data_IF_282105389041
#
_entry.id   IF_282105389041
#
_cell.length_a   1.000
_cell.length_b   1.000
_cell.length_c   1.000
_cell.angle_alpha   90.00
_cell.angle_beta   90.00
_cell.angle_gamma   90.00
#
_symmetry.space_group_name_H-M   'P 1'
#
loop_
_entity.id
_entity.type
_entity.pdbx_description
1 polymer ?
#
# COMPACT_ATOMS: atom_id res chain seq x y z
N UNK A 1 -3.06 -3.78 -26.97
CA UNK A 1 -3.19 -2.88 -26.14
C UNK A 1 -1.59 -2.93 -25.57
N UNK A 2 -1.08 -1.50 -25.48
CA UNK A 2 0.43 -1.59 -24.84
C UNK A 2 0.45 -1.46 -23.24
N UNK A 3 0.92 -2.66 -22.38
CA UNK A 3 0.61 -2.57 -21.30
C UNK A 3 1.72 -1.32 -20.51
N UNK A 4 1.07 -0.38 -19.99
CA UNK A 4 1.87 0.90 -19.20
C UNK A 4 3.16 0.27 -18.59
N UNK A 5 4.48 1.45 -18.86
CA UNK A 5 5.48 0.73 -18.72
C UNK A 5 5.65 0.26 -17.54
N UNK A 6 5.46 0.66 -16.17
CA UNK A 6 5.23 0.65 -14.67
C UNK A 6 4.74 -1.22 -14.60
N UNK A 7 3.83 -2.03 -15.71
CA UNK A 7 3.64 -3.35 -15.09
C UNK A 7 4.30 -4.13 -16.11
N UNK A 8 5.34 -3.77 -16.78
CA UNK A 8 5.90 -4.97 -18.04
C UNK A 8 6.71 -5.63 -16.77
N UNK A 9 6.92 -5.34 -16.05
CA UNK A 9 8.15 -6.25 -14.99
C UNK A 9 7.04 -7.26 -13.72
N UNK A 10 6.15 -7.55 -14.19
CA UNK A 10 5.30 -8.12 -13.28
C UNK A 10 4.60 -9.48 -14.54
N UNK A 11 4.41 -10.67 -13.43
CA UNK A 11 4.48 -10.78 -12.50
C UNK A 11 5.70 -10.81 -11.59
N UNK A 12 5.99 -10.75 -10.41
CA UNK A 12 7.37 -11.23 -9.49
C UNK A 12 7.18 -11.97 -9.00
N UNK A 13 8.00 -13.07 -8.76
CA UNK A 13 8.00 -14.25 -7.44
C UNK A 13 9.18 -13.88 -6.59
N UNK A 14 8.80 -14.14 -5.17
CA UNK A 14 9.63 -13.70 -4.07
C UNK A 14 9.69 -14.94 -3.34
N UNK A 15 10.74 -15.24 -2.40
CA UNK A 15 11.19 -15.75 -1.43
C UNK A 15 10.80 -14.64 0.02
N UNK A 16 9.93 -15.13 0.63
CA UNK A 16 9.94 -14.50 1.83
C UNK A 16 10.95 -15.11 2.72
N UNK A 17 11.39 -14.11 4.28
CA UNK A 17 12.17 -14.68 4.79
C UNK A 17 12.19 -16.10 5.37
N UNK A 18 10.89 -16.37 6.12
CA UNK A 18 10.47 -17.63 6.74
C UNK A 18 10.28 -18.77 5.62
N UNK A 19 10.68 -18.58 4.24
CA UNK A 19 10.67 -19.53 2.59
C UNK A 19 9.36 -19.69 2.19
N UNK A 20 8.42 -18.89 2.61
CA UNK A 20 7.23 -18.77 1.73
C UNK A 20 7.38 -18.11 0.68
N UNK A 21 6.73 -18.55 -0.75
CA UNK A 21 6.96 -17.95 -2.01
C UNK A 21 5.50 -17.10 -1.91
N UNK A 22 6.01 -15.97 -2.73
CA UNK A 22 4.74 -14.75 -3.40
C UNK A 22 4.63 -14.78 -4.18
N UNK A 23 3.77 -14.44 -5.44
CA UNK A 23 3.21 -14.05 -6.72
C UNK A 23 3.42 -12.34 -6.08
N UNK A 24 3.47 -11.72 -6.73
CA UNK A 24 3.37 -10.15 -6.34
C UNK A 24 3.03 -9.31 -8.16
N UNK A 25 1.79 -8.78 -8.24
CA UNK A 25 1.19 -8.28 -9.44
C UNK A 25 0.34 -7.14 -9.57
N UNK A 26 0.13 -6.34 -10.50
CA UNK A 26 -0.70 -5.81 -10.23
C UNK A 26 -2.19 -5.63 -10.26
N UNK A 27 -3.27 -5.47 -9.49
CA UNK A 27 -4.91 -5.90 -9.53
C UNK A 27 -5.25 -5.20 -10.57
N UNK A 28 -5.92 -6.40 -10.68
CA UNK A 28 -6.85 -6.88 -12.06
C UNK A 28 -8.61 -7.04 -11.62
N UNK A 29 -9.38 -6.55 -12.61
CA UNK A 29 -11.26 -6.82 -12.51
C UNK A 29 -11.22 -7.82 -12.16
N UNK A 30 -10.64 -8.75 -12.24
CA UNK A 30 -11.18 -10.47 -12.04
C UNK A 30 -10.61 -10.54 -10.41
N UNK A 31 -10.03 -10.21 -9.59
CA UNK A 31 -9.33 -9.75 -8.61
C UNK A 31 -10.32 -9.01 -7.44
N UNK A 32 -11.68 -8.47 -7.63
CA UNK A 32 -12.56 -7.77 -7.36
C UNK A 32 -13.00 -8.64 -5.81
N UNK A 33 -13.37 -10.08 -6.10
CA UNK A 33 -13.54 -10.84 -4.94
C UNK A 33 -12.90 -11.22 -3.94
N UNK A 34 -11.74 -11.81 -4.35
CA UNK A 34 -10.45 -11.71 -3.64
C UNK A 34 -10.10 -11.07 -2.91
N UNK A 35 -9.75 -9.75 -3.16
CA UNK A 35 -9.64 -8.41 -2.49
C UNK A 35 -10.36 -8.03 -1.70
N UNK A 36 -11.80 -7.79 -1.94
CA UNK A 36 -12.40 -7.85 -0.69
C UNK A 36 -13.03 -8.73 0.08
N UNK A 37 -12.46 -10.27 0.04
CA UNK A 37 -12.50 -11.70 1.10
C UNK A 37 -11.23 -10.99 1.49
N UNK A 38 -10.11 -10.41 1.11
CA UNK A 38 -8.83 -10.23 1.96
C UNK A 38 -9.17 -9.16 2.77
N UNK A 39 -9.63 -8.26 2.50
CA UNK A 39 -10.42 -7.31 3.00
C UNK A 39 -11.15 -7.68 4.70
N UNK A 40 -12.11 -8.63 4.09
CA UNK A 40 -12.83 -8.86 5.41
C UNK A 40 -12.13 -9.97 6.47
N UNK A 41 -11.27 -10.46 5.90
CA UNK A 41 -10.36 -11.32 6.64
C UNK A 41 -9.33 -10.46 7.47
N UNK A 42 -8.78 -9.44 7.34
CA UNK A 42 -8.03 -8.74 8.21
C UNK A 42 -9.24 -8.27 9.89
N UNK A 43 -7.87 -8.32 10.60
CA UNK A 43 -8.48 -7.82 11.65
C UNK A 43 -9.11 -6.29 12.03
N UNK A 44 -10.70 -6.65 12.37
CA UNK A 44 -11.37 -5.19 12.89
C UNK A 44 -10.59 -4.46 13.05
N UNK A 45 -9.31 -4.06 14.45
CA UNK A 45 -9.06 -2.61 14.35
C UNK A 45 -8.36 -2.52 13.52
N UNK A 46 -7.72 -3.00 12.45
CA UNK A 46 -7.11 -2.82 11.04
C UNK A 46 -8.07 -2.15 10.16
N UNK A 47 -8.93 -2.60 10.17
CA UNK A 47 -10.74 -2.31 9.47
C UNK A 47 -11.28 -0.80 9.65
N UNK A 48 -11.24 -1.07 10.84
CA UNK A 48 -11.25 0.29 11.71
C UNK A 48 -10.46 1.59 11.26
N UNK A 49 -9.51 1.27 11.31
CA UNK A 49 -8.27 2.35 10.74
C UNK A 49 -8.29 2.65 9.19
N UNK A 50 -8.81 1.97 8.61
CA UNK A 50 -8.89 1.87 6.89
C UNK A 50 -8.47 3.05 6.93
N UNK A 51 -7.86 3.90 5.51
CA UNK A 51 -8.44 5.08 5.02
C UNK A 51 -9.50 5.00 3.83
N UNK A 52 -9.84 4.07 3.55
CA UNK A 52 -11.13 3.79 2.59
C UNK A 52 -12.19 2.97 3.43
N UNK A 53 -13.21 2.56 2.97
CA UNK A 53 -14.48 1.83 3.85
C UNK A 53 -14.06 0.23 2.91
N UNK A 54 -13.08 0.04 3.36
CA UNK A 54 -12.57 -1.77 2.53
C UNK A 54 -13.30 -2.27 2.87
N UNK A 55 -14.53 -2.85 3.67
CA UNK A 55 -15.87 -3.65 4.28
C UNK A 55 -16.53 -3.89 3.03
N UNK A 56 -16.92 -2.37 2.15
CA UNK A 56 -18.39 -2.24 1.41
C UNK A 56 -17.50 -2.86 -0.42
N UNK A 57 -18.23 -3.89 -0.80
CA UNK A 57 -17.86 -4.66 -2.02
C UNK A 57 -18.31 -3.74 -2.53
N UNK A 58 -19.11 -2.70 -3.15
CA UNK A 58 -19.17 -1.94 -4.07
C UNK A 58 -18.41 -0.85 -4.29
N UNK A 59 -17.34 -0.71 -3.25
CA UNK A 59 -16.13 -0.12 -3.50
C UNK A 59 -14.87 -1.00 -3.85
N UNK A 60 -14.72 -1.85 -3.70
CA UNK A 60 -13.52 -2.85 -4.34
C UNK A 60 -14.30 -2.88 -6.27
N UNK A 61 -15.44 -2.50 -5.91
CA UNK A 61 -15.73 -3.18 -7.31
C UNK A 61 -15.75 -2.17 -8.44
N UNK A 62 -15.76 -0.88 -7.78
CA UNK A 62 -15.57 0.44 -8.62
C UNK A 62 -14.46 0.77 -8.53
N UNK A 63 -13.38 0.00 -7.83
CA UNK A 63 -12.17 0.21 -8.64
C UNK A 63 -11.33 -0.66 -9.47
N UNK A 64 -12.04 -1.96 -9.76
CA UNK A 64 -12.08 -2.75 -10.57
C UNK A 64 -12.63 -2.23 -11.96
N UNK A 65 -13.76 -1.44 -11.71
CA UNK A 65 -14.45 -1.09 -13.29
C UNK A 65 -12.98 0.17 -13.44
N UNK A 66 -12.74 0.49 -12.67
CA UNK A 66 -12.25 2.12 -13.29
C UNK A 66 -10.25 1.96 -13.08
N UNK A 67 -10.08 0.82 -13.15
CA UNK A 67 -8.39 0.98 -12.81
C UNK A 67 -7.59 1.88 -13.87
N UNK A 68 -7.17 2.35 -13.22
CA UNK A 68 -6.24 3.30 -13.61
C UNK A 68 -4.72 3.24 -13.32
N UNK A 69 -4.12 2.96 -13.68
CA UNK A 69 -2.53 2.61 -12.81
C UNK A 69 -1.65 3.60 -12.88
N UNK A 70 -2.30 4.82 -13.75
CA UNK A 70 -1.24 6.26 -13.33
C UNK A 70 -1.25 6.97 -12.25
N UNK A 71 -2.93 6.75 -11.78
CA UNK A 71 -3.09 7.44 -10.68
C UNK A 71 -3.36 6.60 -9.52
N UNK A 72 -3.10 5.28 -9.58
CA UNK A 72 -3.37 3.90 -8.34
C UNK A 72 -2.81 3.07 -8.87
N UNK A 73 -1.78 2.68 -8.32
CA UNK A 73 -0.79 1.43 -8.98
C UNK A 73 -1.08 0.41 -7.56
N UNK A 74 -2.46 -0.09 -7.35
CA UNK A 74 -2.38 -1.31 -6.36
C UNK A 74 -1.42 -2.76 -6.84
N UNK A 75 -0.35 -3.47 -6.47
CA UNK A 75 0.25 -4.71 -6.04
C UNK A 75 0.04 -5.43 -4.87
N UNK A 76 -0.64 -6.26 -5.55
CA UNK A 76 -1.42 -7.76 -5.10
C UNK A 76 -0.37 -8.69 -4.52
N UNK A 77 -0.03 -9.15 -3.31
CA UNK A 77 1.17 -10.14 -3.07
C UNK A 77 0.15 -11.48 -3.22
N UNK A 78 0.12 -12.60 -3.82
CA UNK A 78 -0.87 -13.78 -3.62
C UNK A 78 0.23 -14.74 -2.76
N UNK A 79 -0.23 -15.69 -1.72
CA UNK A 79 -0.14 -17.03 -1.59
C UNK A 79 -0.99 -17.40 -2.19
N UNK A 80 -0.12 -18.56 -3.53
CA UNK A 80 -1.04 -19.59 -4.24
C UNK A 80 -2.01 -18.73 -5.08
N UNK A 81 -3.14 -18.68 -4.59
CA UNK A 81 -4.38 -18.11 -5.10
C UNK A 81 -5.26 -16.76 -4.05
N UNK A 82 -4.81 -16.81 -2.75
CA UNK A 82 -5.43 -16.16 -1.79
C UNK A 82 -4.09 -14.39 -1.63
N UNK A 83 -4.97 -13.41 -1.98
CA UNK A 83 -4.60 -12.06 -1.15
C UNK A 83 -3.86 -12.28 -0.17
N UNK A 84 -2.48 -11.92 -0.05
CA UNK A 84 -1.68 -11.74 1.78
C UNK A 84 -1.68 -10.25 2.09
N UNK A 85 -1.43 -9.44 0.63
CA UNK A 85 -1.05 -7.87 0.55
C UNK A 85 -1.69 -7.11 -0.19
N UNK A 86 -1.88 -5.98 -0.09
CA UNK A 86 -2.34 -4.81 -0.68
C UNK A 86 -1.31 -3.80 -0.44
N UNK A 87 -0.49 -3.25 -1.54
CA UNK A 87 0.68 -1.88 -1.32
C UNK A 87 -0.17 -1.18 -2.25
N UNK A 88 -0.46 0.03 -2.45
CA UNK A 88 -1.04 0.87 -3.94
C UNK A 88 -0.37 2.36 -3.20
N UNK A 89 0.32 2.44 -5.13
CA UNK A 89 1.24 3.75 -5.01
C UNK A 89 -0.15 4.73 -5.72
N UNK A 90 -0.20 5.64 -4.95
CA UNK A 90 -1.30 7.08 -5.39
C UNK A 90 -0.48 7.75 -6.30
N UNK A 91 -1.37 8.57 -7.09
CA UNK A 91 -0.13 9.98 -7.59
C UNK A 91 -1.59 10.44 -8.00
N UNK A 92 -1.21 12.35 -7.70
CA UNK A 92 -1.92 13.10 -8.75
C UNK A 92 -1.80 13.93 -10.29
N UNK A 93 -2.21 13.77 -10.66
CA UNK A 93 -2.14 14.23 -12.44
C UNK A 93 -1.63 15.53 -11.93
N UNK A 94 -2.19 16.40 -11.68
CA UNK A 94 -1.91 17.73 -11.21
C UNK A 94 -1.61 18.61 -10.28
N UNK A 95 -1.36 19.73 -10.16
CA UNK A 95 -1.40 20.50 -9.12
C UNK A 95 0.47 20.43 -8.15
N UNK A 96 0.45 20.83 -6.75
CA UNK A 96 1.92 21.35 -6.58
C UNK A 96 2.21 19.75 -5.82
N UNK A 97 1.69 18.85 -5.74
CA UNK A 97 1.83 17.26 -5.48
C UNK A 97 1.80 16.34 -6.75
N UNK A 98 1.98 17.04 -7.69
CA UNK A 98 1.89 15.71 -9.02
C UNK A 98 3.28 14.83 -9.05
N UNK A 99 4.04 15.67 -8.19
CA UNK A 99 5.71 14.82 -8.58
C UNK A 99 6.12 14.24 -7.03
N UNK A 100 5.01 14.33 -6.11
CA UNK A 100 4.87 13.27 -4.62
C UNK A 100 3.62 11.77 -4.86
N UNK A 101 4.29 11.09 -4.84
CA UNK A 101 3.43 9.69 -4.72
C UNK A 101 3.47 9.47 -3.28
N UNK A 102 1.90 8.84 -3.25
CA UNK A 102 0.98 8.03 -1.25
C UNK A 102 1.09 6.96 -1.25
N UNK A 103 2.12 6.26 -0.73
CA UNK A 103 1.76 4.89 -0.37
C UNK A 103 0.64 4.17 0.48
N UNK A 104 0.21 3.55 0.57
CA UNK A 104 -1.04 3.03 1.58
C UNK A 104 -0.72 1.16 1.12
N UNK A 105 -0.75 0.13 2.73
CA UNK A 105 -0.33 -1.11 2.33
C UNK A 105 -1.25 -1.62 3.57
N UNK A 106 -2.00 -3.08 3.57
CA UNK A 106 -2.47 -3.71 4.10
C UNK A 106 -1.86 -5.10 3.91
N UNK A 107 -1.82 -5.69 4.98
CA UNK A 107 -0.44 -7.04 4.64
C UNK A 107 -1.52 -8.00 6.13
N UNK A 108 -1.58 -9.52 5.76
CA UNK A 108 -2.42 -10.45 6.27
C UNK A 108 -1.49 -10.34 7.63
N UNK A 109 -1.83 -10.06 8.69
CA UNK A 109 -1.14 -10.34 9.90
C UNK A 109 0.02 -11.84 10.26
N UNK A 110 -0.45 -12.96 9.44
CA UNK A 110 0.26 -14.06 9.20
C UNK A 110 1.80 -13.94 8.12
N UNK A 111 1.42 -12.43 7.21
CA UNK A 111 2.59 -12.43 7.08
C UNK A 111 3.69 -11.06 7.02
N UNK A 112 3.04 -10.79 8.55
CA UNK A 112 4.09 -9.59 8.95
C UNK A 112 5.25 -10.09 9.43
N UNK A 113 5.91 -9.63 9.59
CA UNK A 113 7.87 -9.57 10.18
C UNK A 113 8.67 -10.44 9.12
N UNK A 114 8.13 -10.78 7.81
CA UNK A 114 8.62 -11.45 6.92
C UNK A 114 9.55 -10.74 5.32
N UNK A 115 9.46 -9.92 6.00
CA UNK A 115 10.01 -9.09 5.17
C UNK A 115 9.22 -8.62 3.64
N UNK A 116 7.89 -9.08 3.64
CA UNK A 116 7.05 -8.58 2.46
C UNK A 116 6.82 -7.15 2.69
N UNK A 117 6.09 -6.80 3.65
CA UNK A 117 5.94 -5.05 3.53
C UNK A 117 7.49 -4.41 3.08
N UNK A 118 8.70 -4.31 3.23
CA UNK A 118 9.83 -3.71 2.47
C UNK A 118 9.91 -4.38 1.09
N UNK A 119 9.50 -5.08 1.13
CA UNK A 119 9.69 -5.90 -0.43
C UNK A 119 8.50 -5.23 -1.18
N UNK A 120 7.25 -4.93 -0.61
CA UNK A 120 6.29 -4.14 -1.55
C UNK A 120 6.66 -2.56 -1.83
N UNK A 121 6.99 -1.85 -0.53
CA UNK A 121 7.32 -0.80 -0.10
C UNK A 121 8.95 -0.55 -1.53
N UNK A 122 10.04 -1.37 -1.76
CA UNK A 122 10.29 -1.10 -2.48
C UNK A 122 9.95 -1.18 -3.93
N UNK A 123 9.34 -2.46 -4.89
CA UNK A 123 8.99 -2.30 -5.40
C UNK A 123 8.39 -1.26 -5.67
N UNK A 124 7.32 -0.44 -5.14
CA UNK A 124 6.34 0.92 -5.39
C UNK A 124 7.90 2.09 -5.56
N UNK A 125 8.98 2.29 -4.46
CA UNK A 125 9.93 3.15 -4.76
C UNK A 125 10.53 2.99 -6.21
N UNK A 126 10.51 1.93 -6.80
CA UNK A 126 11.00 1.73 -7.83
C UNK A 126 10.21 2.10 -8.98
N UNK A 127 8.66 1.80 -9.11
CA UNK A 127 8.13 2.57 -9.64
C UNK A 127 8.01 3.68 -9.96
N UNK A 128 8.04 4.50 -8.52
CA UNK A 128 8.15 5.81 -8.31
C UNK A 128 8.95 6.65 -8.81
N UNK A 129 9.84 6.18 -9.10
CA UNK A 129 11.33 6.53 -9.62
C UNK A 129 11.35 6.54 -11.10
N UNK A 130 10.76 5.56 -11.51
CA UNK A 130 11.08 5.19 -13.01
C UNK A 130 9.72 6.25 -13.72
N UNK A 131 8.55 6.85 -12.63
CA UNK A 131 7.64 7.63 -13.18
C UNK A 131 8.08 9.20 -13.03
N UNK A 132 9.50 9.28 -12.06
CA UNK A 132 9.84 10.76 -12.16
C UNK A 132 9.39 11.28 -11.19
N UNK A 133 8.85 10.65 -10.19
CA UNK A 133 8.43 11.01 -8.68
C UNK A 133 9.61 11.51 -8.16
N UNK A 134 9.62 12.68 -7.42
CA UNK A 134 10.55 13.06 -6.42
C UNK A 134 10.22 13.14 -5.24
N UNK A 135 9.47 12.77 -4.32
CA UNK A 135 9.31 12.11 -2.71
C UNK A 135 8.24 10.78 -3.16
N UNK A 136 8.32 10.33 -2.07
CA UNK A 136 7.22 9.30 -1.64
C UNK A 136 6.71 9.75 0.14
N UNK A 137 5.22 9.13 -0.30
CA UNK A 137 5.17 9.32 1.50
C UNK A 137 3.91 8.62 2.02
N UNK A 138 4.35 8.63 3.16
CA UNK A 138 3.07 7.53 3.90
C UNK A 138 2.41 8.22 5.12
N UNK A 139 1.26 7.95 5.65
CA UNK A 139 0.75 8.87 6.81
C UNK A 139 0.42 7.63 7.68
N UNK A 140 0.50 7.35 8.72
CA UNK A 140 0.01 6.41 9.76
C UNK A 140 0.27 6.90 11.27
N UNK A 141 -1.07 6.01 11.22
CA UNK A 141 -1.08 6.37 13.44
C UNK A 141 -0.31 5.87 14.05
N UNK A 142 0.72 7.35 14.58
CA UNK A 142 2.17 7.07 15.02
C UNK A 142 1.99 5.88 16.61
N UNK A 143 1.17 5.76 16.86
CA UNK A 143 0.97 4.86 18.30
C UNK A 143 0.57 3.41 18.38
N UNK A 144 -0.55 3.54 16.49
CA UNK A 144 -0.72 1.87 16.44
C UNK A 144 -0.21 1.23 15.07
N UNK A 145 0.87 2.33 14.25
CA UNK A 145 1.13 1.47 13.33
C UNK A 145 3.09 1.58 13.39
N UNK A 146 3.43 1.52 15.01
CA UNK A 146 4.59 1.47 14.82
C UNK A 146 5.63 0.63 13.78
N UNK A 147 5.32 -0.59 13.89
CA UNK A 147 5.37 -1.84 12.80
C UNK A 147 5.52 -1.66 11.43
N UNK A 148 4.58 -0.23 10.89
CA UNK A 148 5.04 0.23 9.69
C UNK A 148 6.11 1.09 9.48
N UNK A 149 6.36 1.94 10.45
CA UNK A 149 7.47 2.92 10.99
C UNK A 149 8.44 2.11 10.66
N UNK A 150 8.38 1.12 11.50
CA UNK A 150 10.18 0.10 11.74
C UNK A 150 10.39 -0.23 9.85
N UNK A 151 9.27 -0.76 9.53
CA UNK A 151 9.83 -0.83 7.73
C UNK A 151 10.31 0.08 6.29
N UNK A 152 9.63 1.52 7.29
CA UNK A 152 9.81 2.84 6.54
C UNK A 152 11.04 2.93 6.71
N UNK A 153 11.43 3.35 8.18
CA UNK A 153 12.90 4.06 8.76
C UNK A 153 14.14 3.32 7.91
N UNK A 154 14.40 2.34 8.09
CA UNK A 154 15.80 1.68 7.27
C UNK A 154 15.42 1.83 5.82
N UNK A 155 14.32 2.00 4.99
CA UNK A 155 14.22 2.14 3.65
C UNK A 155 14.80 3.60 3.27
N UNK A 156 14.73 4.75 4.12
CA UNK A 156 15.28 6.30 3.98
C UNK A 156 14.00 7.01 4.23
N UNK A 157 12.92 6.49 4.76
CA UNK A 157 11.95 7.76 4.99
C UNK A 157 11.70 8.67 6.38
N UNK A 158 12.17 9.53 5.87
CA UNK A 158 12.00 10.43 7.58
C UNK A 158 10.88 10.69 8.13
N UNK A 159 10.71 10.47 9.40
CA UNK A 159 9.43 10.64 10.13
C UNK A 159 9.08 12.03 10.20
N UNK A 160 8.18 12.63 9.75
CA UNK A 160 7.33 13.63 10.95
C UNK A 160 6.29 13.86 11.90
N UNK A 161 6.41 13.93 12.91
CA UNK A 161 5.34 13.76 13.91
C UNK A 161 4.66 14.92 13.94
N UNK A 162 2.66 15.03 14.15
CA UNK A 162 1.85 15.85 14.20
C UNK A 162 0.88 15.50 15.26
N UNK A 163 1.05 16.05 16.36
CA UNK A 163 0.69 15.53 17.20
C UNK A 163 -1.09 15.87 17.17
N UNK A 164 -1.64 14.91 17.27
CA UNK A 164 -3.49 14.89 18.18
C UNK A 164 -4.06 15.69 16.18
N UNK A 165 -3.39 15.13 15.33
CA UNK A 165 -3.71 15.88 13.68
C UNK A 165 -4.93 14.51 13.29
N UNK A 166 -4.48 13.02 13.94
CA UNK A 166 -5.77 12.06 13.01
C UNK A 166 -6.94 12.11 14.53
N UNK A 167 -7.77 11.06 13.95
CA UNK A 167 -8.97 11.05 14.64
C UNK A 167 -9.27 9.29 14.39
N UNK A 168 -9.68 8.67 15.45
CA UNK A 168 -9.90 7.34 15.57
C UNK A 168 -11.97 7.31 15.20
N UNK A 169 -12.52 6.35 14.99
CA UNK A 169 -14.04 6.30 14.83
C UNK A 169 -14.56 7.11 15.64
N UNK A 170 -14.78 6.91 16.95
CA UNK A 170 -15.26 7.46 18.68
C UNK A 170 -14.69 9.26 18.51
N UNK A 171 -13.96 9.22 17.56
CA UNK A 171 -13.77 10.84 17.71
C UNK A 171 -12.26 11.29 18.59
N UNK A 172 -11.81 10.12 19.43
CA UNK A 172 -10.48 10.29 19.94
C UNK A 172 -9.56 10.61 18.78
N UNK A 173 -8.29 12.22 19.64
CA UNK A 173 -7.18 12.33 19.05
C UNK A 173 -6.26 11.18 19.49
N UNK A 174 -5.14 10.93 17.81
CA UNK A 174 -3.91 10.19 17.24
C UNK A 174 -3.38 10.66 17.52
N UNK A 175 -1.77 10.97 17.32
CA UNK A 175 -0.62 11.55 16.59
C UNK A 175 -0.72 11.06 15.25
N UNK A 176 -0.21 11.82 14.21
CA UNK A 176 0.14 10.94 13.18
C UNK A 176 1.09 11.21 12.58
N UNK A 177 2.25 10.38 12.10
CA UNK A 177 3.44 9.98 11.35
C UNK A 177 3.23 10.52 9.97
N UNK A 178 4.23 11.38 9.19
CA UNK A 178 4.14 11.73 8.18
C UNK A 178 5.30 11.20 7.78
N UNK A 179 5.36 10.03 6.89
CA UNK A 179 6.96 9.59 6.83
C UNK A 179 7.20 9.90 5.09
N UNK A 180 8.77 10.46 4.89
CA UNK A 180 8.73 11.33 3.58
C UNK A 180 9.85 10.71 2.85
N UNK A 181 10.22 10.19 1.56
CA UNK A 181 11.47 9.76 0.99
C UNK A 181 11.27 10.71 -0.10
N UNK A 182 12.82 11.10 -0.24
CA UNK A 182 13.12 11.73 -1.46
C UNK A 182 14.01 11.20 -2.16
N UNK A 183 13.90 11.20 -3.27
CA UNK A 183 14.90 10.84 -4.24
C UNK A 183 15.35 11.88 -4.76
N UNK A 184 16.84 11.44 -5.24
CA UNK A 184 17.83 12.19 -5.22
C UNK A 184 17.72 12.27 -7.03
#
# INVERSE_FOLDING_TARGET
>A
MVRPMATRQYPKQAVLRDGRSVLIRPFRREDADELHRFFLGLPADIRRFAWDKIEQKALVESWAENINYDNALPLLAFDRSRIVADATLHRREHGPLRLVGRIKWLIDPSFRGVGLGALLVNLLMDVARGRGLRNLTCMLISDLEQDAIDVLTPLGFKEYRIPGYGADPDGNAHDMSKLVYSFD
#
